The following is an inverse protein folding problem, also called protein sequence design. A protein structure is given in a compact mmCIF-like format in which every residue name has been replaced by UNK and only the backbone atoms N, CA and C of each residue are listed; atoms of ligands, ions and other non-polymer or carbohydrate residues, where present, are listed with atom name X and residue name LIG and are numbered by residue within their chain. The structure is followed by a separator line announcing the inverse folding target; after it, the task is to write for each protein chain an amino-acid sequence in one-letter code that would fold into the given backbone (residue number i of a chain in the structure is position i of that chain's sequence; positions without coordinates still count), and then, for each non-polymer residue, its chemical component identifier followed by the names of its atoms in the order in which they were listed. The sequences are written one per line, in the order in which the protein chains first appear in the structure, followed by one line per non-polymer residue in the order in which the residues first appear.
data_IF_056703972393
#
_entry.id   IF_056703972393
#
_cell.length_a   1.000
_cell.length_b   1.000
_cell.length_c   1.000
_cell.angle_alpha   90.00
_cell.angle_beta   90.00
_cell.angle_gamma   90.00
#
_symmetry.space_group_name_H-M   'P 1'
#
loop_
_entity.id
_entity.type
_entity.pdbx_description
1 polymer ?
#
# COMPACT_ATOMS: atom_id res chain seq x y z
N UNK A 1 -50.72 -43.51 38.13
CA UNK A 1 -52.05 -43.38 38.82
C UNK A 1 -51.59 -41.06 38.76
N UNK A 2 -52.35 -40.73 38.18
CA UNK A 2 -52.90 -39.20 38.26
C UNK A 2 -53.37 -39.24 39.44
N UNK A 3 -53.69 -37.88 40.18
CA UNK A 3 -54.52 -37.06 40.44
C UNK A 3 -54.35 -35.51 39.89
N UNK A 4 -55.49 -34.92 38.85
CA UNK A 4 -55.65 -33.62 38.64
C UNK A 4 -55.77 -32.78 39.57
N UNK A 5 -55.84 -31.69 40.62
CA UNK A 5 -56.93 -31.00 40.91
C UNK A 5 -56.61 -29.39 40.04
N UNK A 6 -58.11 -28.76 40.32
CA UNK A 6 -58.29 -27.59 39.41
C UNK A 6 -59.12 -26.65 40.44
N UNK A 7 -58.37 -25.82 40.97
CA UNK A 7 -59.54 -24.98 41.71
C UNK A 7 -59.04 -23.38 40.81
N UNK A 8 -59.85 -22.93 40.19
CA UNK A 8 -60.18 -21.60 39.33
C UNK A 8 -61.14 -20.81 40.55
N UNK A 9 -60.80 -19.50 40.94
CA UNK A 9 -61.40 -18.57 40.77
C UNK A 9 -61.17 -17.31 41.64
N UNK A 10 -61.60 -16.25 40.67
CA UNK A 10 -61.04 -14.81 40.33
C UNK A 10 -61.21 -14.15 41.62
N UNK A 11 -60.09 -12.93 41.44
CA UNK A 11 -60.96 -12.34 42.73
C UNK A 11 -60.20 -10.56 41.64
N UNK A 12 -61.54 -10.16 41.53
CA UNK A 12 -61.20 -9.10 40.59
C UNK A 12 -60.58 -8.00 41.78
N UNK A 13 -59.45 -6.97 41.13
CA UNK A 13 -59.11 -5.84 41.38
C UNK A 13 -58.45 -4.97 40.00
N UNK A 14 -59.43 -3.75 39.89
CA UNK A 14 -59.26 -2.70 38.94
C UNK A 14 -59.97 -1.89 39.53
N UNK A 15 -59.42 -0.43 39.32
CA UNK A 15 -58.27 0.43 38.98
C UNK A 15 -57.80 0.95 39.78
N UNK A 16 -56.92 1.86 39.61
CA UNK A 16 -56.50 3.23 39.51
C UNK A 16 -54.92 3.55 39.04
N UNK A 17 -54.45 3.89 38.87
CA UNK A 17 -53.38 5.36 38.27
C UNK A 17 -52.40 5.26 39.42
N UNK A 18 -51.56 5.28 39.02
CA UNK A 18 -49.83 5.95 38.69
C UNK A 18 -49.45 5.94 37.51
N UNK A 19 -48.65 7.18 36.89
CA UNK A 19 -48.14 7.37 35.64
C UNK A 19 -47.11 6.73 35.25
N UNK A 20 -47.57 6.19 33.71
CA UNK A 20 -46.09 5.74 33.00
C UNK A 20 -45.67 7.03 32.44
N UNK A 21 -44.09 7.13 32.48
CA UNK A 21 -43.64 8.14 31.74
C UNK A 21 -44.15 7.70 30.06
N UNK A 22 -44.41 8.21 29.51
CA UNK A 22 -44.33 8.66 27.87
C UNK A 22 -42.81 8.36 27.40
N UNK A 23 -42.42 7.16 27.55
CA UNK A 23 -41.32 6.94 26.49
C UNK A 23 -41.78 6.74 25.02
N UNK A 24 -41.70 7.97 24.38
CA UNK A 24 -42.12 8.25 23.30
C UNK A 24 -41.40 7.49 22.50
N UNK A 25 -42.03 6.97 21.01
CA UNK A 25 -41.31 6.66 20.18
C UNK A 25 -39.99 7.16 19.74
N UNK A 26 -38.72 7.09 20.22
CA UNK A 26 -37.46 7.95 19.62
C UNK A 26 -38.16 8.10 18.17
N UNK A 27 -38.19 9.16 17.35
CA UNK A 27 -38.16 9.12 16.25
C UNK A 27 -36.40 9.15 15.84
N UNK A 28 -36.84 8.12 15.56
CA UNK A 28 -35.23 7.44 14.84
C UNK A 28 -34.70 8.95 13.94
N UNK A 29 -33.90 9.40 14.39
CA UNK A 29 -33.22 10.77 13.56
C UNK A 29 -33.23 10.31 12.00
N UNK A 30 -34.23 10.34 11.26
CA UNK A 30 -34.13 9.90 9.86
C UNK A 30 -32.22 10.25 9.51
N UNK A 31 -31.65 9.00 9.46
CA UNK A 31 -30.59 8.48 9.51
C UNK A 31 -30.00 9.75 8.04
N UNK A 32 -29.35 10.84 8.11
CA UNK A 32 -29.26 11.73 7.46
C UNK A 32 -27.95 10.93 7.48
N UNK A 33 -28.14 10.12 5.96
CA UNK A 33 -27.16 9.75 5.12
C UNK A 33 -25.94 10.19 5.49
N UNK A 34 -25.29 10.10 5.93
CA UNK A 34 -23.72 10.22 6.25
C UNK A 34 -22.78 10.29 5.23
N UNK A 35 -23.49 10.20 3.93
CA UNK A 35 -22.89 10.19 2.84
C UNK A 35 -23.13 11.84 2.78
N UNK A 36 -21.92 12.47 2.71
CA UNK A 36 -21.30 13.47 1.90
C UNK A 36 -21.08 14.67 2.93
N UNK A 37 -20.68 14.88 4.19
CA UNK A 37 -20.26 16.22 4.72
C UNK A 37 -18.56 15.84 5.20
N UNK A 38 -18.54 14.67 4.96
CA UNK A 38 -16.94 14.58 5.69
C UNK A 38 -15.78 14.60 4.24
N UNK A 39 -15.80 14.78 3.19
CA UNK A 39 -14.66 14.86 2.56
C UNK A 39 -15.15 15.99 1.26
N UNK A 40 -14.46 17.26 1.30
CA UNK A 40 -13.97 17.72 0.09
C UNK A 40 -12.92 17.75 -0.29
N UNK A 41 -12.05 16.96 0.03
CA UNK A 41 -10.57 15.96 -0.34
C UNK A 41 -10.75 14.67 -0.55
N UNK A 42 -10.72 13.95 -1.80
CA UNK A 42 -11.22 12.95 -1.90
C UNK A 42 -9.81 12.26 -1.26
N UNK A 43 -9.43 11.76 -0.71
CA UNK A 43 -8.22 10.49 0.56
C UNK A 43 -8.15 9.46 -0.04
N UNK A 44 -8.60 8.83 -1.12
CA UNK A 44 -8.42 7.97 -1.61
C UNK A 44 -7.43 7.55 -2.71
N UNK A 45 -7.08 8.42 -3.04
CA UNK A 45 -5.93 8.26 -4.10
C UNK A 45 -4.42 8.05 -2.84
N UNK A 46 -4.59 9.53 -1.84
CA UNK A 46 -3.74 9.29 -0.92
C UNK A 46 -3.60 8.15 -0.46
N UNK A 47 -4.65 7.06 0.25
CA UNK A 47 -4.44 6.00 0.49
C UNK A 47 -3.78 4.89 -0.21
N UNK A 48 -3.85 5.04 -1.35
CA UNK A 48 -3.46 4.05 -2.43
C UNK A 48 -1.66 4.47 -2.25
N UNK A 49 -1.43 5.58 -2.55
CA UNK A 49 0.13 6.21 -2.11
C UNK A 49 0.44 5.30 -1.08
N UNK A 50 -0.22 5.60 0.29
CA UNK A 50 0.35 5.29 1.57
C UNK A 50 0.26 3.34 0.86
N UNK A 51 -0.20 3.13 0.94
CA UNK A 51 -0.42 1.75 0.68
C UNK A 51 1.11 0.94 0.15
N UNK A 52 1.11 1.55 -0.86
CA UNK A 52 2.60 1.06 -2.33
C UNK A 52 3.53 1.24 -1.19
N UNK A 53 3.85 2.91 -0.73
CA UNK A 53 4.68 3.13 0.33
C UNK A 53 4.86 1.89 1.74
N UNK A 54 4.34 1.28 1.90
CA UNK A 54 4.32 0.25 3.17
C UNK A 54 4.69 -0.95 2.94
N UNK A 55 4.21 -0.93 1.44
CA UNK A 55 5.01 -2.82 0.88
C UNK A 55 6.03 -2.67 0.59
N UNK A 56 6.27 -1.32 0.06
CA UNK A 56 7.84 -1.32 -0.51
C UNK A 56 8.52 -0.96 0.23
N UNK A 57 8.29 -0.39 1.74
CA UNK A 57 9.28 -0.25 3.27
C UNK A 57 8.96 -1.88 3.37
N UNK A 58 8.33 -2.79 3.30
CA UNK A 58 8.42 -3.63 3.85
C UNK A 58 9.23 -4.98 3.19
N UNK A 59 9.19 -4.77 1.56
CA UNK A 59 9.97 -5.57 0.55
C UNK A 59 11.42 -4.88 1.08
N UNK A 60 12.20 -3.77 0.83
CA UNK A 60 13.13 -2.76 1.44
C UNK A 60 13.69 -3.89 2.77
N UNK A 61 13.02 -4.12 3.55
CA UNK A 61 13.57 -4.78 4.77
C UNK A 61 13.67 -6.31 4.74
N UNK A 62 13.31 -6.65 4.35
CA UNK A 62 13.48 -8.19 3.65
C UNK A 62 14.30 -8.33 2.82
N UNK A 63 14.50 -7.18 2.04
CA UNK A 63 16.08 -7.50 1.14
C UNK A 63 17.13 -7.29 2.19
N UNK A 64 17.44 -5.73 2.40
CA UNK A 64 17.87 -5.80 3.66
C UNK A 64 18.26 -6.74 4.59
N UNK A 65 17.32 -7.35 5.54
CA UNK A 65 17.58 -8.30 6.64
C UNK A 65 18.22 -9.83 5.94
N UNK A 66 17.88 -9.84 4.57
CA UNK A 66 18.02 -11.13 3.84
C UNK A 66 19.89 -11.65 3.97
N UNK A 67 19.95 -12.81 4.75
CA UNK A 67 21.14 -13.79 4.60
C UNK A 67 22.02 -13.67 3.12
N UNK A 68 20.98 -13.71 2.77
CA UNK A 68 22.13 -14.48 1.30
C UNK A 68 21.76 -15.84 1.12
N UNK A 69 20.65 -16.73 1.62
CA UNK A 69 20.49 -17.77 1.84
C UNK A 69 19.37 -18.35 1.04
N UNK A 70 19.30 -19.03 -0.14
CA UNK A 70 17.93 -19.43 -1.12
C UNK A 70 16.71 -19.42 -0.13
N UNK A 71 16.80 -20.55 1.08
CA UNK A 71 16.13 -20.79 1.90
C UNK A 71 15.22 -19.76 2.51
N UNK A 72 16.28 -18.47 2.50
CA UNK A 72 15.53 -17.49 3.42
C UNK A 72 14.50 -15.80 2.81
N UNK A 73 14.32 -16.95 1.53
CA UNK A 73 13.98 -15.97 -0.14
C UNK A 73 12.79 -15.55 0.39
N UNK A 74 11.52 -16.49 1.46
CA UNK A 74 10.24 -16.02 1.05
C UNK A 74 9.91 -15.16 1.45
N UNK A 75 10.31 -14.21 2.21
CA UNK A 75 9.75 -12.66 2.74
C UNK A 75 10.47 -12.02 1.66
N UNK A 76 11.25 -12.00 0.67
CA UNK A 76 11.75 -11.27 -0.36
C UNK A 76 10.52 -11.12 -1.27
N UNK A 77 10.33 -12.32 -2.09
CA UNK A 77 9.17 -12.75 -2.88
C UNK A 77 8.20 -12.54 -2.61
N UNK A 78 7.18 -12.54 -1.40
CA UNK A 78 6.34 -12.02 -0.29
C UNK A 78 5.83 -10.64 -0.54
N UNK A 79 6.78 -9.97 -0.35
CA UNK A 79 7.34 -8.68 -0.07
C UNK A 79 7.11 -8.03 -1.34
N UNK A 80 7.54 -8.49 -2.83
CA UNK A 80 7.78 -8.25 -3.80
C UNK A 80 6.09 -8.49 -4.41
N UNK A 81 5.38 -9.72 -4.48
CA UNK A 81 4.03 -9.59 -4.40
C UNK A 81 3.15 -8.45 -4.29
N UNK A 82 3.84 -8.53 -2.74
CA UNK A 82 3.05 -7.20 -2.08
C UNK A 82 2.83 -6.05 -2.82
N UNK A 83 4.18 -5.52 -3.51
CA UNK A 83 4.59 -4.04 -4.06
C UNK A 83 3.33 -4.44 -5.33
N UNK A 84 3.97 -5.20 -6.16
CA UNK A 84 2.64 -5.85 -7.49
C UNK A 84 1.72 -5.68 -7.24
N UNK A 85 1.07 -6.25 -6.09
CA UNK A 85 -0.35 -6.37 -5.81
C UNK A 85 -0.62 -4.99 -5.55
N UNK A 86 -0.16 -3.99 -4.62
CA UNK A 86 -0.93 -3.17 -3.91
C UNK A 86 -0.69 -1.68 -5.40
N UNK A 87 0.14 -1.89 -5.95
CA UNK A 87 0.76 -1.07 -7.27
C UNK A 87 -0.66 -1.58 -8.33
N UNK A 88 -1.38 -2.67 -8.35
CA UNK A 88 -2.38 -3.21 -9.55
C UNK A 88 -3.31 -2.86 -8.85
N UNK A 89 -3.75 -2.94 -6.75
CA UNK A 89 -5.00 -2.79 -7.00
C UNK A 89 -5.48 -1.12 -6.61
N UNK A 90 -4.30 -0.83 -6.26
CA UNK A 90 -4.21 0.51 -6.21
C UNK A 90 -3.91 1.86 -7.65
N UNK A 91 -4.09 1.02 -9.29
CA UNK A 91 -4.11 1.64 -10.31
C UNK A 91 -5.96 1.40 -9.99
N UNK A 92 -6.11 0.20 -10.12
CA UNK A 92 -7.67 0.00 -10.18
C UNK A 92 -8.31 1.15 -9.50
N UNK A 93 -8.25 1.32 -8.28
CA UNK A 93 -8.82 2.12 -7.21
C UNK A 93 -9.23 3.37 -7.76
N UNK A 94 -7.66 4.27 -8.09
CA UNK A 94 -7.18 4.89 -8.72
C UNK A 94 -8.56 5.72 -10.09
N UNK A 95 -8.78 4.23 -10.71
CA UNK A 95 -9.40 4.40 -11.79
C UNK A 95 -10.99 5.11 -11.77
N UNK A 96 -11.18 3.98 -10.41
CA UNK A 96 -12.60 4.25 -9.74
C UNK A 96 -12.62 5.88 -9.19
N UNK A 97 -11.72 6.09 -8.34
CA UNK A 97 -11.97 7.58 -7.71
C UNK A 97 -12.41 8.81 -8.64
N UNK A 98 -12.46 9.76 -7.97
CA UNK A 98 -13.07 11.16 -8.66
C UNK A 98 -11.76 11.91 -8.99
N UNK A 99 -12.30 12.80 -9.96
CA UNK A 99 -10.69 13.78 -9.98
C UNK A 99 -10.04 14.50 -9.22
N UNK A 100 -8.85 14.68 -9.08
CA UNK A 100 -8.17 15.43 -7.69
C UNK A 100 -8.23 16.85 -8.29
N UNK A 101 -9.18 17.45 -6.73
CA UNK A 101 -9.29 18.94 -6.57
C UNK A 101 -7.95 19.40 -6.51
N UNK A 102 -7.40 20.71 -6.49
CA UNK A 102 -6.21 21.44 -6.10
C UNK A 102 -5.79 20.90 -4.51
N UNK A 103 -6.84 21.18 -3.75
CA UNK A 103 -6.25 20.36 -2.58
C UNK A 103 -6.26 19.22 -2.16
N UNK A 104 -6.75 18.43 -3.07
CA UNK A 104 -6.46 17.14 -2.97
C UNK A 104 -5.26 16.19 -3.49
N UNK A 105 -4.52 17.42 -4.59
CA UNK A 105 -3.42 17.70 -4.99
C UNK A 105 -2.25 17.92 -4.49
N UNK A 106 -2.48 18.95 -3.41
CA UNK A 106 -1.19 19.29 -2.57
C UNK A 106 -1.51 17.98 -1.49
N UNK A 107 -2.38 17.51 -1.32
CA UNK A 107 -2.51 16.20 -0.10
C UNK A 107 -1.49 14.93 -0.37
N UNK A 108 -1.21 14.89 -1.98
CA UNK A 108 0.01 13.92 -2.46
C UNK A 108 1.08 14.03 -2.89
N UNK A 109 1.39 15.67 -2.81
CA UNK A 109 2.84 15.44 -3.18
C UNK A 109 3.75 14.88 -2.20
N UNK A 110 3.79 15.25 -1.00
CA UNK A 110 4.64 14.35 0.58
C UNK A 110 4.42 13.08 0.30
N UNK A 111 3.25 12.55 0.32
CA UNK A 111 3.33 11.04 0.16
C UNK A 111 4.03 10.40 -1.40
N UNK A 112 4.22 11.30 -2.31
CA UNK A 112 4.91 11.16 -3.52
C UNK A 112 6.08 10.94 -3.38
N UNK A 113 6.44 12.23 -2.79
CA UNK A 113 8.33 12.26 -2.20
C UNK A 113 8.43 10.82 -1.19
N UNK A 114 8.01 10.61 -0.64
CA UNK A 114 8.38 9.83 0.38
C UNK A 114 7.95 8.05 -0.38
N UNK A 115 6.82 7.94 -1.60
CA UNK A 115 6.99 7.11 -2.27
C UNK A 115 8.56 6.73 -3.09
N UNK A 116 8.98 7.90 -3.61
CA UNK A 116 10.47 7.98 -4.60
C UNK A 116 11.64 7.48 -3.46
N UNK A 117 11.44 8.01 -2.23
CA UNK A 117 12.07 7.37 -0.96
C UNK A 117 12.30 6.01 -0.86
N UNK A 118 11.26 5.63 -0.73
CA UNK A 118 10.86 4.23 -0.07
C UNK A 118 11.54 2.98 -1.84
N UNK A 119 10.97 3.70 -3.18
CA UNK A 119 11.54 3.14 -4.41
C UNK A 119 12.99 3.21 -4.61
N UNK A 120 13.76 4.18 -4.12
CA UNK A 120 15.09 4.41 -4.08
C UNK A 120 15.66 3.54 -3.05
N UNK A 121 15.11 3.52 -1.72
CA UNK A 121 15.79 2.62 -0.86
C UNK A 121 15.29 0.82 -1.16
N UNK A 122 14.71 0.26 -1.63
CA UNK A 122 14.47 -0.89 -2.38
C UNK A 122 15.30 -1.09 -3.15
N UNK A 123 15.36 -0.72 -4.38
CA UNK A 123 16.14 -0.36 -5.40
C UNK A 123 17.67 -0.63 -5.23
N UNK A 124 18.36 0.59 -4.03
CA UNK A 124 19.69 0.45 -4.01
C UNK A 124 20.05 -1.43 -2.88
N UNK A 125 19.24 -1.51 -2.14
CA UNK A 125 18.76 -2.76 -1.52
C UNK A 125 18.74 -4.07 -2.19
N UNK A 126 18.35 -3.83 -3.07
CA UNK A 126 18.56 -4.90 -4.56
C UNK A 126 20.00 -4.92 -5.58
N UNK A 127 20.84 -3.82 -5.25
CA UNK A 127 21.66 -3.74 -6.24
C UNK A 127 23.05 -4.20 -5.09
N UNK A 128 22.94 -3.84 -3.55
CA UNK A 128 23.97 -4.03 -2.93
C UNK A 128 23.90 -5.46 -2.61
N UNK A 129 22.64 -6.14 -2.87
CA UNK A 129 22.72 -7.54 -2.66
C UNK A 129 22.73 -8.10 -3.88
N UNK A 130 23.17 -7.86 -5.25
CA UNK A 130 23.12 -8.65 -6.29
C UNK A 130 24.10 -9.93 -6.29
N UNK A 131 24.92 -9.83 -5.54
CA UNK A 131 26.00 -10.49 -5.54
C UNK A 131 25.24 -11.83 -4.81
N UNK A 132 24.91 -11.63 -3.65
CA UNK A 132 24.60 -12.47 -2.91
C UNK A 132 23.24 -13.32 -3.71
N UNK A 133 22.26 -12.41 -4.43
CA UNK A 133 21.29 -12.91 -5.45
C UNK A 133 21.78 -13.85 -6.72
N UNK A 134 22.86 -13.56 -7.18
CA UNK A 134 23.94 -14.00 -8.12
C UNK A 134 24.23 -15.14 -8.05
N UNK A 135 25.02 -15.48 -6.46
CA UNK A 135 25.59 -16.37 -6.09
C UNK A 135 24.28 -17.69 -5.60
N UNK A 136 23.38 -16.96 -5.34
CA UNK A 136 21.81 -17.90 -5.42
C UNK A 136 21.51 -18.89 -6.74
N UNK A 137 21.63 -17.65 -7.61
CA UNK A 137 21.18 -18.06 -9.09
C UNK A 137 19.83 -17.57 -8.84
N UNK A 138 19.54 -16.52 -8.15
CA UNK A 138 18.03 -16.15 -8.21
C UNK A 138 17.89 -14.38 -9.56
N UNK A 139 19.25 -13.93 -10.08
CA UNK A 139 18.78 -12.71 -10.37
C UNK A 139 17.83 -12.49 -11.58
N UNK A 140 17.94 -13.49 -12.04
CA UNK A 140 16.46 -13.59 -13.22
C UNK A 140 15.32 -13.77 -12.60
N UNK A 141 15.15 -14.05 -11.24
CA UNK A 141 14.30 -13.53 -10.73
C UNK A 141 13.59 -12.55 -10.45
N UNK A 142 14.51 -11.77 -9.71
CA UNK A 142 14.33 -10.62 -9.05
C UNK A 142 14.39 -9.78 -10.51
N UNK A 143 15.44 -10.02 -11.39
CA UNK A 143 14.94 -8.90 -12.82
C UNK A 143 13.45 -8.99 -13.00
N UNK A 144 12.58 -10.61 -13.55
CA UNK A 144 11.53 -10.20 -13.74
C UNK A 144 10.71 -9.73 -12.90
N UNK A 145 10.97 -9.77 -11.45
CA UNK A 145 9.90 -9.09 -10.39
C UNK A 145 10.44 -7.55 -10.54
N UNK A 146 11.42 -7.08 -10.78
CA UNK A 146 11.56 -5.87 -10.83
C UNK A 146 10.61 -5.19 -12.23
N UNK A 147 10.74 -6.02 -13.50
CA UNK A 147 10.35 -5.41 -14.72
C UNK A 147 9.14 -5.55 -14.55
N UNK A 148 7.97 -6.79 -14.11
CA UNK A 148 6.84 -6.44 -13.36
C UNK A 148 6.05 -5.17 -12.88
N UNK A 149 7.61 -5.24 -12.02
CA UNK A 149 6.96 -3.51 -11.42
C UNK A 149 6.91 -2.76 -11.56
N UNK A 150 7.76 -1.95 -12.10
CA UNK A 150 8.50 -1.33 -13.14
C UNK A 150 6.91 -1.07 -13.65
N UNK A 151 6.42 -1.84 -14.78
CA UNK A 151 5.46 -1.70 -15.82
C UNK A 151 3.99 -1.83 -15.03
N UNK A 152 3.35 -1.74 -14.03
CA UNK A 152 2.76 -1.80 -13.06
C UNK A 152 2.81 -0.39 -12.39
N UNK A 153 3.76 0.37 -11.88
CA UNK A 153 4.33 1.76 -11.83
C UNK A 153 3.96 2.35 -12.44
N UNK A 154 4.23 2.06 -13.98
CA UNK A 154 3.96 3.18 -15.21
C UNK A 154 2.52 3.48 -15.23
N UNK A 155 1.18 2.00 -15.04
CA UNK A 155 0.25 2.27 -15.54
C UNK A 155 -0.21 3.10 -14.40
N UNK A 156 -0.02 2.34 -12.70
CA UNK A 156 -0.95 3.54 -11.56
C UNK A 156 -0.43 4.71 -11.85
N UNK A 157 1.11 5.11 -12.28
CA UNK A 157 1.18 6.77 -13.06
C UNK A 157 0.73 7.22 -13.83
N UNK A 158 0.48 6.33 -14.90
CA UNK A 158 -0.58 7.15 -16.24
C UNK A 158 -1.75 7.08 -15.49
N UNK A 159 -2.48 6.44 -15.02
CA UNK A 159 -3.91 5.99 -14.38
C UNK A 159 -4.27 7.85 -13.56
N UNK A 160 -2.78 7.72 -12.47
CA UNK A 160 -3.02 8.64 -11.74
C UNK A 160 -2.94 10.56 -12.63
N UNK A 161 -2.29 10.32 -13.65
CA UNK A 161 -2.47 11.35 -14.66
C UNK A 161 -3.52 12.03 -15.17
N UNK A 162 -4.16 10.94 -15.40
CA UNK A 162 -5.88 11.37 -15.57
C UNK A 162 -7.00 11.46 -14.98
N UNK A 163 -6.08 11.53 -13.50
CA UNK A 163 -7.18 12.11 -12.39
C UNK A 163 -6.79 13.61 -12.03
N UNK A 164 -5.58 14.16 -12.65
CA UNK A 164 -5.35 15.18 -12.38
C UNK A 164 -5.81 16.37 -13.69
N UNK A 165 -5.98 17.60 -12.69
CA UNK A 165 -6.61 18.74 -13.90
C UNK A 165 -5.51 18.57 -14.50
N UNK A 166 -5.25 18.96 -16.00
CA UNK A 166 -4.74 19.18 -17.25
C UNK A 166 -3.12 20.07 -17.09
N UNK A 167 -3.75 21.57 -16.59
CA UNK A 167 -2.62 21.91 -16.03
C UNK A 167 -1.26 21.44 -15.08
N UNK A 168 -1.49 20.63 -14.21
CA UNK A 168 -0.54 19.66 -13.24
C UNK A 168 0.11 18.37 -13.82
N UNK A 169 -0.54 18.14 -15.07
CA UNK A 169 0.10 16.18 -15.43
C UNK A 169 1.40 16.59 -15.44
N UNK A 170 2.17 17.57 -16.19
CA UNK A 170 3.90 17.96 -15.86
C UNK A 170 4.32 17.74 -14.56
N UNK A 171 3.45 18.18 -13.53
CA UNK A 171 3.73 18.34 -11.77
C UNK A 171 4.13 16.64 -11.16
N UNK A 172 2.87 15.91 -12.14
CA UNK A 172 3.07 14.20 -11.35
C UNK A 172 3.91 13.47 -12.31
N UNK A 173 4.31 14.32 -13.86
CA UNK A 173 5.49 13.55 -14.37
C UNK A 173 6.67 13.75 -13.47
N UNK A 174 6.94 14.97 -13.23
CA UNK A 174 8.00 15.10 -12.38
C UNK A 174 8.21 14.75 -10.77
N UNK A 175 7.19 14.64 -10.28
CA UNK A 175 7.38 13.64 -9.10
C UNK A 175 7.53 12.38 -9.30
N UNK A 176 6.86 11.69 -10.09
CA UNK A 176 6.89 10.36 -10.15
C UNK A 176 7.95 9.84 -11.08
N UNK A 177 8.90 10.90 -12.15
CA UNK A 177 9.92 10.12 -12.83
C UNK A 177 11.27 9.42 -11.75
N UNK A 178 11.67 10.43 -10.41
CA UNK A 178 12.43 9.39 -9.78
C UNK A 178 12.33 7.46 -9.48
N UNK A 179 11.01 7.58 -8.79
CA UNK A 179 10.72 6.07 -8.44
C UNK A 179 10.65 5.14 -9.67
N UNK A 180 10.56 5.53 -10.94
CA UNK A 180 10.67 5.03 -12.58
C UNK A 180 11.78 4.90 -12.69
N UNK A 181 12.72 5.75 -12.14
CA UNK A 181 13.94 5.97 -12.84
C UNK A 181 15.15 4.81 -11.80
N UNK A 182 14.50 4.60 -10.07
CA UNK A 182 15.44 4.21 -10.01
C UNK A 182 15.06 2.44 -9.82
N UNK A 183 13.80 2.45 -10.56
CA UNK A 183 13.69 0.92 -10.71
C UNK A 183 14.13 0.40 -12.06
N UNK A 184 14.57 1.71 -12.84
CA UNK A 184 15.18 1.45 -14.73
C UNK A 184 16.72 0.97 -14.28
N UNK A 185 17.40 1.34 -13.22
CA UNK A 185 18.64 1.52 -12.66
C UNK A 185 18.37 0.14 -11.96
N UNK A 186 17.58 -0.80 -11.49
CA UNK A 186 17.71 -1.59 -10.73
C UNK A 186 17.62 -2.86 -11.67
N UNK A 187 16.97 -2.45 -12.33
CA UNK A 187 16.90 -3.52 -13.84
C UNK A 187 18.22 -3.34 -14.81
N UNK A 188 18.37 -2.39 -15.08
CA UNK A 188 19.58 -2.55 -15.75
C UNK A 188 20.90 -3.10 -15.21
N UNK A 189 21.24 -2.39 -13.59
CA UNK A 189 21.83 -3.27 -12.98
C UNK A 189 21.59 -4.77 -13.05
N UNK A 190 20.38 -5.78 -12.80
CA UNK A 190 20.31 -6.75 -12.77
C UNK A 190 19.97 -7.49 -13.90
N UNK A 191 20.32 -6.82 -15.45
CA UNK A 191 20.25 -7.14 -16.70
C UNK A 191 21.82 -7.25 -17.44
N UNK A 192 22.34 -6.67 -16.72
CA UNK A 192 24.02 -6.44 -17.25
C UNK A 192 24.54 -7.89 -17.15
N UNK A 193 24.63 -8.52 -17.99
CA UNK A 193 25.96 -10.09 -17.69
C UNK A 193 27.22 -9.69 -17.58
N UNK A 194 27.41 -10.03 -16.63
CA UNK A 194 28.73 -10.08 -15.90
C UNK A 194 29.01 -8.75 -15.14
N UNK A 195 28.17 -8.22 -14.08
CA UNK A 195 28.28 -7.49 -13.11
C UNK A 195 30.15 -7.25 -12.52
N UNK A 196 30.51 -6.57 -12.73
CA UNK A 196 31.80 -6.40 -11.96
C UNK A 196 31.92 -5.10 -10.93
N UNK A 197 31.52 -5.42 -9.55
CA UNK A 197 31.26 -4.94 -8.68
C UNK A 197 31.54 -3.29 -9.19
N UNK A 198 30.98 -2.30 -8.40
CA UNK A 198 31.57 -0.64 -8.41
C UNK A 198 32.30 -0.89 -7.50
N UNK A 199 33.29 -1.27 -7.11
CA UNK A 199 34.20 -0.57 -6.25
C UNK A 199 34.51 -1.06 -4.71
N UNK A 200 35.44 -2.40 -4.54
CA UNK A 200 35.86 -3.05 -3.89
C UNK A 200 37.74 -2.57 -3.98
N UNK A 201 38.01 -1.78 -4.39
CA UNK A 201 39.30 -0.89 -4.36
C UNK A 201 39.49 0.59 -3.28
N UNK A 202 39.70 0.37 -1.90
CA UNK A 202 41.06 -0.17 -1.64
C UNK A 202 40.94 -0.23 -0.20
N UNK A 203 41.17 -1.38 0.64
CA UNK A 203 41.27 -1.99 1.95
C UNK A 203 42.61 -3.42 1.97
N UNK A 204 43.23 -3.88 0.99
CA UNK A 204 43.99 -5.00 0.85
C UNK A 204 45.18 -4.87 0.73
N UNK A 205 45.46 -3.73 1.07
CA UNK A 205 47.14 -3.51 0.43
C UNK A 205 48.27 -2.23 1.37
N UNK A 206 48.32 -2.68 3.04
CA UNK A 206 49.38 -2.25 3.44
C UNK A 206 49.74 -3.16 4.61
N UNK A 207 50.07 -4.32 4.44
CA UNK A 207 51.50 -5.10 5.03
C UNK A 207 52.18 -5.42 4.50
N UNK A 208 53.73 -5.08 4.48
CA UNK A 208 54.51 -5.61 3.96
C UNK A 208 55.53 -4.92 2.67
N UNK A 209 56.78 -4.30 3.40
CA UNK A 209 57.63 -4.07 2.28
C UNK A 209 58.04 -2.52 3.06
#
# INVERSE_FOLDING_TARGET
MKPANIVYFALLASPLTTAAPLSAPVNKPRALTERHLGSFVDETIKHVIESVIDSTNSLQMAVSGWSGKVADTAPILAGSDGVLKSLKSGTATIEQANDLSLVGLLGIVIPTIHLNEAVEGVSDALIDKKPQFAAAGLSTVVLGQLQDQRKAAQAMVDTLLTKMPSYTTSLGELLSAPSLKSLDEAIDVYSAKGWKDPDHTIVSGRAQG
#
